data_IF_277278749813
#
_entry.id   IF_277278749813
#
_cell.length_a   1.000
_cell.length_b   1.000
_cell.length_c   1.000
_cell.angle_alpha   90.00
_cell.angle_beta   90.00
_cell.angle_gamma   90.00
#
_symmetry.space_group_name_H-M   'P 1'
#
loop_
_entity.id
_entity.type
_entity.pdbx_description
1 polymer ?
#
# COMPACT_ATOMS: atom_id res chain seq x y z
N UNK A 1 26.67 32.07 -44.23
CA UNK A 1 25.69 32.10 -43.89
C UNK A 1 24.93 31.09 -42.93
N UNK A 2 25.03 30.92 -41.69
CA UNK A 2 24.88 30.06 -40.57
C UNK A 2 22.72 29.72 -40.44
N UNK A 3 23.35 28.68 -41.18
CA UNK A 3 21.25 28.57 -41.42
C UNK A 3 21.33 27.61 -40.15
N UNK A 4 19.80 28.43 -39.30
CA UNK A 4 19.43 28.26 -38.09
C UNK A 4 18.77 26.54 -38.36
N UNK A 5 19.21 26.06 -37.10
CA UNK A 5 18.97 24.37 -36.79
C UNK A 5 17.03 24.80 -36.09
N UNK A 6 16.02 24.35 -36.61
CA UNK A 6 15.08 24.43 -36.26
C UNK A 6 14.90 23.61 -34.72
N UNK A 7 14.63 24.03 -33.73
CA UNK A 7 13.94 23.05 -32.72
C UNK A 7 12.81 21.83 -32.88
N UNK A 8 12.93 21.17 -32.61
CA UNK A 8 12.00 19.79 -32.77
C UNK A 8 11.11 20.32 -31.55
N UNK A 9 9.55 20.25 -32.53
CA UNK A 9 8.19 20.79 -31.81
C UNK A 9 7.92 20.18 -30.41
N UNK A 10 7.36 20.47 -29.46
CA UNK A 10 6.80 19.90 -28.33
C UNK A 10 5.78 19.17 -27.95
N UNK A 11 6.43 17.98 -27.20
CA UNK A 11 5.93 17.24 -26.56
C UNK A 11 4.48 16.20 -27.08
N UNK A 12 4.75 15.44 -27.47
CA UNK A 12 4.14 14.12 -27.21
C UNK A 12 4.40 13.70 -26.03
N UNK A 13 3.13 13.91 -25.04
CA UNK A 13 2.98 13.06 -23.43
C UNK A 13 3.18 11.87 -24.01
N UNK A 14 4.50 10.95 -23.56
CA UNK A 14 4.56 9.70 -23.69
C UNK A 14 3.53 8.94 -22.21
N UNK A 15 2.74 8.31 -23.01
CA UNK A 15 1.93 7.43 -21.34
C UNK A 15 2.84 6.82 -20.54
N UNK A 16 4.06 6.33 -21.03
CA UNK A 16 4.73 5.52 -19.92
C UNK A 16 5.50 6.70 -19.14
N UNK A 17 5.36 8.29 -19.66
CA UNK A 17 5.89 8.94 -18.73
C UNK A 17 5.03 9.67 -17.53
N UNK A 18 3.94 9.40 -18.26
CA UNK A 18 2.38 10.10 -17.02
C UNK A 18 2.27 8.85 -15.98
N UNK A 19 2.17 8.09 -16.71
CA UNK A 19 2.56 6.64 -15.30
C UNK A 19 3.65 6.61 -14.59
N UNK A 20 4.90 7.81 -15.02
CA UNK A 20 5.80 8.15 -13.51
C UNK A 20 5.08 9.48 -12.79
N UNK A 21 3.99 9.96 -13.04
CA UNK A 21 3.67 11.26 -12.23
C UNK A 21 2.06 10.50 -11.29
N UNK A 22 1.28 9.45 -11.74
CA UNK A 22 0.31 9.58 -10.68
C UNK A 22 1.04 7.95 -9.90
N UNK A 23 0.91 7.96 -8.56
CA UNK A 23 1.42 7.17 -7.59
C UNK A 23 0.19 5.09 -8.26
N UNK A 24 0.85 4.50 -8.22
CA UNK A 24 0.03 3.04 -8.48
C UNK A 24 -1.17 3.27 -7.73
N UNK A 25 -2.25 2.74 -8.16
CA UNK A 25 -3.89 2.42 -7.77
C UNK A 25 -4.73 2.08 -8.34
N UNK A 26 -5.57 1.52 -7.52
CA UNK A 26 -6.59 1.05 -8.20
C UNK A 26 -8.06 1.27 -7.57
N UNK A 27 -8.98 2.32 -8.13
CA UNK A 27 -10.03 3.22 -7.81
C UNK A 27 -11.06 1.49 -7.08
N UNK A 28 -11.21 1.16 -8.56
CA UNK A 28 -12.19 0.33 -9.03
C UNK A 28 -12.30 -1.16 -7.72
N UNK A 29 -11.11 -1.60 -7.27
CA UNK A 29 -10.88 -2.02 -6.15
C UNK A 29 -11.35 -1.56 -5.09
N UNK A 30 -10.55 -0.40 -4.82
CA UNK A 30 -10.55 0.53 -3.62
C UNK A 30 -12.61 0.74 -3.28
N UNK A 31 -12.99 1.08 -4.14
CA UNK A 31 -14.36 0.84 -3.89
C UNK A 31 -15.21 -0.47 -3.92
N UNK A 32 -14.55 -1.38 -4.24
CA UNK A 32 -15.51 -2.17 -4.79
C UNK A 32 -14.70 -3.36 -3.16
N UNK A 33 -13.83 -3.20 -2.92
CA UNK A 33 -13.50 -3.42 -1.14
C UNK A 33 -14.55 -2.59 0.21
N UNK A 34 -14.54 -1.45 -0.39
CA UNK A 34 -15.79 -0.81 0.47
C UNK A 34 -16.79 -1.04 0.73
N UNK A 35 -17.27 -1.09 -0.86
CA UNK A 35 -19.14 -1.76 -1.05
C UNK A 35 -19.25 -2.66 -0.78
N UNK A 36 -18.01 -3.63 -0.81
CA UNK A 36 -18.27 -4.89 -0.39
C UNK A 36 -18.48 -5.54 1.47
N UNK A 37 -17.52 -4.49 1.75
CA UNK A 37 -17.31 -4.08 3.44
C UNK A 37 -19.02 -3.83 4.14
N UNK A 38 -19.73 -2.60 3.27
CA UNK A 38 -20.58 -1.89 3.54
C UNK A 38 -21.99 -2.66 3.29
N UNK A 39 -22.10 -3.63 2.70
CA UNK A 39 -22.78 -4.65 2.36
C UNK A 39 -22.65 -6.22 3.57
N UNK A 40 -21.97 -6.90 3.12
CA UNK A 40 -21.35 -7.46 4.54
C UNK A 40 -19.86 -7.90 5.46
N UNK A 41 -20.78 -7.26 6.60
CA UNK A 41 -19.35 -7.28 7.33
C UNK A 41 -18.84 -8.94 7.88
N UNK A 42 -19.21 -9.68 7.83
CA UNK A 42 -18.26 -11.08 7.32
C UNK A 42 -17.59 -11.45 6.89
N UNK A 43 -17.61 -10.32 5.66
CA UNK A 43 -16.19 -10.31 4.87
C UNK A 43 -14.59 -9.80 5.49
N UNK A 44 -15.10 -9.39 6.36
CA UNK A 44 -13.75 -8.43 7.42
C UNK A 44 -13.03 -9.61 7.58
N UNK A 45 -13.30 -10.84 8.44
CA UNK A 45 -12.32 -11.93 8.56
C UNK A 45 -11.37 -12.32 7.37
N UNK A 46 -11.62 -12.24 6.26
CA UNK A 46 -10.97 -12.44 4.81
C UNK A 46 -9.80 -11.63 4.48
N UNK A 47 -9.96 -10.37 5.34
CA UNK A 47 -9.08 -8.80 4.59
C UNK A 47 -8.15 -8.46 5.60
N UNK A 48 -8.91 -8.76 7.28
CA UNK A 48 -8.59 -7.62 8.22
C UNK A 48 -6.65 -8.15 7.99
N UNK A 49 -6.06 -9.22 7.66
CA UNK A 49 -4.63 -9.58 7.39
C UNK A 49 -4.10 -9.59 5.73
N UNK A 50 -4.95 -8.42 5.41
CA UNK A 50 -4.32 -8.22 3.88
C UNK A 50 -4.19 -6.72 3.22
N UNK A 51 -5.21 -5.88 4.11
CA UNK A 51 -5.07 -4.70 4.07
C UNK A 51 -5.37 -3.70 5.08
N UNK A 52 -4.56 -2.84 5.14
CA UNK A 52 -5.07 -1.28 5.85
C UNK A 52 -5.68 -0.35 5.89
N UNK A 53 -6.11 0.45 6.53
CA UNK A 53 -6.14 1.91 5.94
C UNK A 53 -5.40 2.95 5.16
N UNK A 54 -3.72 2.53 5.65
CA UNK A 54 -2.68 3.45 4.93
C UNK A 54 -2.52 2.77 3.29
N UNK A 55 -3.01 1.30 3.28
CA UNK A 55 -3.24 0.88 2.12
C UNK A 55 -4.13 1.57 0.58
N UNK A 56 -4.50 2.10 0.90
CA UNK A 56 -5.91 2.90 0.20
C UNK A 56 -4.97 4.48 -0.58
N UNK A 57 -5.28 4.76 -2.17
CA UNK A 57 -4.67 6.05 -2.43
C UNK A 57 -5.28 7.00 -2.06
N UNK A 58 -6.73 6.85 -2.10
CA UNK A 58 -7.84 8.03 -2.23
C UNK A 58 -7.71 8.59 -0.47
N UNK A 59 -7.91 9.47 -0.26
CA UNK A 59 -7.98 9.85 1.43
C UNK A 59 -9.22 9.85 2.29
N UNK A 60 -10.14 9.74 1.27
CA UNK A 60 -12.03 9.49 1.76
C UNK A 60 -11.93 7.91 1.95
N UNK A 61 -11.32 7.51 0.97
CA UNK A 61 -11.30 5.79 1.26
C UNK A 61 -10.61 5.60 2.44
N UNK A 62 -9.51 5.91 2.86
CA UNK A 62 -8.73 5.70 4.01
C UNK A 62 -9.67 6.21 5.18
N UNK A 63 -10.60 7.10 5.04
CA UNK A 63 -11.30 7.18 5.93
C UNK A 63 -12.57 6.64 6.76
N UNK A 64 -13.29 6.41 5.74
CA UNK A 64 -14.38 5.68 5.37
C UNK A 64 -13.89 3.96 5.61
N UNK A 65 -12.88 3.67 5.11
CA UNK A 65 -12.51 1.87 5.79
C UNK A 65 -12.11 2.31 7.36
N UNK A 66 -11.19 3.19 7.84
CA UNK A 66 -11.28 3.40 9.02
C UNK A 66 -12.30 3.60 10.28
N UNK A 67 -13.32 3.92 9.57
CA UNK A 67 -14.70 3.98 10.55
C UNK A 67 -15.04 2.55 10.51
N UNK A 68 -15.84 1.43 9.23
CA UNK A 68 -15.83 0.70 9.26
C UNK A 68 -15.04 -0.30 10.17
N UNK A 69 -13.54 -0.25 9.96
CA UNK A 69 -12.43 -1.20 11.14
C UNK A 69 -13.25 -0.64 12.35
N UNK A 70 -12.97 0.49 12.96
CA UNK A 70 -13.83 0.84 14.35
C UNK A 70 -14.92 0.54 14.55
N UNK A 71 -16.12 0.53 13.76
CA UNK A 71 -17.82 -0.10 14.25
C UNK A 71 -17.32 -1.56 14.48
N UNK A 72 -16.81 -2.42 13.49
CA UNK A 72 -16.87 -3.98 13.45
C UNK A 72 -15.62 -4.19 14.62
N UNK A 73 -14.33 -3.85 14.86
CA UNK A 73 -13.63 -4.25 16.14
C UNK A 73 -14.65 -3.74 17.35
N UNK A 74 -15.90 -2.99 17.36
CA UNK A 74 -16.26 -2.60 18.89
C UNK A 74 -17.74 -3.39 18.58
N UNK A 75 -17.82 -4.98 17.76
CA UNK A 75 -19.15 -5.18 17.42
C UNK A 75 -19.84 -4.91 17.03
N UNK A 76 -20.17 -3.52 16.19
CA UNK A 76 -20.94 -2.41 15.89
C UNK A 76 -20.90 -2.85 14.36
N UNK A 77 -22.54 -3.55 13.61
CA UNK A 77 -22.54 -3.24 12.33
C UNK A 77 -21.91 -1.94 11.50
N UNK A 78 -21.47 -2.41 10.50
CA UNK A 78 -20.66 -1.00 9.58
C UNK A 78 -21.54 -1.13 8.54
N UNK A 79 -22.55 -0.42 8.33
CA UNK A 79 -23.58 -0.39 7.19
C UNK A 79 -23.80 1.00 6.45
N UNK A 80 -23.76 1.36 5.66
CA UNK A 80 -24.34 3.22 5.24
C UNK A 80 -24.53 3.45 6.14
N UNK A 81 -25.01 3.70 6.88
CA UNK A 81 -26.13 4.95 7.96
C UNK A 81 -25.21 4.65 9.24
N UNK A 82 -24.78 3.53 9.65
CA UNK A 82 -23.89 3.45 10.83
C UNK A 82 -22.71 4.36 10.24
N UNK A 83 -22.02 3.78 9.23
CA UNK A 83 -20.72 4.83 9.10
C UNK A 83 -20.95 6.05 8.64
N UNK A 84 -21.69 6.74 7.99
CA UNK A 84 -22.32 7.72 8.14
C UNK A 84 -22.49 8.44 9.44
N UNK A 85 -23.05 7.98 10.17
CA UNK A 85 -23.27 8.53 11.81
C UNK A 85 -22.11 8.55 12.12
N UNK A 86 -21.00 7.62 12.60
CA UNK A 86 -19.61 7.38 12.78
C UNK A 86 -18.78 8.64 12.02
N UNK A 87 -18.87 9.12 10.98
CA UNK A 87 -18.38 10.11 10.21
C UNK A 87 -18.65 11.65 10.68
N UNK A 88 -20.08 11.98 10.43
CA UNK A 88 -20.78 12.96 10.94
C UNK A 88 -20.63 13.33 12.25
N UNK A 89 -20.12 11.87 13.47
CA UNK A 89 -20.00 12.60 14.96
C UNK A 89 -18.53 13.42 14.61
N UNK A 90 -17.85 12.76 13.53
CA UNK A 90 -16.38 13.01 13.80
C UNK A 90 -16.20 14.46 13.09
N UNK A 91 -17.11 15.13 12.15
CA UNK A 91 -17.27 16.25 10.80
C UNK A 91 -16.55 15.67 9.65
N UNK A 92 -16.22 14.63 9.76
CA UNK A 92 -15.75 13.86 8.66
C UNK A 92 -16.97 13.50 6.95
N UNK A 93 -17.92 13.83 7.50
CA UNK A 93 -18.77 13.05 6.32
C UNK A 93 -18.93 13.74 5.17
N UNK A 94 -19.02 15.07 5.21
CA UNK A 94 -18.80 15.81 3.94
C UNK A 94 -17.50 15.72 3.44
N UNK A 95 -16.69 15.27 4.05
CA UNK A 95 -15.49 15.19 3.44
C UNK A 95 -14.98 14.03 2.53
N UNK A 96 -15.85 13.10 2.50
CA UNK A 96 -15.97 12.02 2.34
C UNK A 96 -17.01 11.69 1.09
N UNK A 97 -17.84 13.05 0.54
CA UNK A 97 -18.42 12.87 -0.26
C UNK A 97 -19.73 12.44 0.34
N UNK A 98 -20.32 12.49 1.03
CA UNK A 98 -21.55 12.38 2.10
C UNK A 98 -22.13 11.11 2.00
N UNK A 99 -23.48 10.68 2.87
CA UNK A 99 -23.39 9.50 2.70
C UNK A 99 -24.42 9.09 1.63
N UNK A 100 -24.60 9.93 0.37
CA UNK A 100 -24.71 9.65 -0.98
C UNK A 100 -23.62 8.78 -1.63
N UNK A 101 -22.12 9.26 -1.34
CA UNK A 101 -21.12 8.61 -1.98
C UNK A 101 -21.06 7.30 -1.13
N UNK A 102 -21.37 6.95 0.05
CA UNK A 102 -21.35 5.51 0.85
C UNK A 102 -22.35 4.65 0.10
N UNK A 103 -23.58 5.28 -0.24
CA UNK A 103 -24.63 4.60 -0.80
C UNK A 103 -24.08 4.43 -2.06
N UNK A 104 -23.54 4.81 -2.84
CA UNK A 104 -22.75 4.47 -4.37
C UNK A 104 -21.97 3.57 -4.23
N UNK A 105 -21.22 3.47 -3.73
CA UNK A 105 -20.21 2.47 -3.06
C UNK A 105 -20.83 0.90 -3.02
N UNK A 106 -21.42 0.81 -1.77
CA UNK A 106 -21.96 -0.27 -1.60
C UNK A 106 -23.01 -0.56 -2.94
N UNK A 107 -23.91 0.28 -3.62
CA UNK A 107 -24.17 -0.35 -5.28
C UNK A 107 -23.30 -0.68 -6.18
N UNK A 108 -22.54 -0.24 -6.34
CA UNK A 108 -21.19 -0.25 -7.49
C UNK A 108 -20.04 -1.53 -7.12
N UNK A 109 -20.31 -2.19 -6.06
CA UNK A 109 -20.08 -3.21 -5.63
C UNK A 109 -20.72 -4.56 -6.20
N UNK A 110 -19.24 -5.44 -6.72
CA UNK A 110 -20.18 -7.12 -7.07
C UNK A 110 -20.25 -8.09 -5.83
N UNK A 111 -20.62 -7.16 -4.75
CA UNK A 111 -20.35 -7.93 -3.50
C UNK A 111 -19.62 -8.94 -2.74
N UNK A 112 -19.34 -9.70 -1.49
CA UNK A 112 -18.66 -10.02 -1.19
C UNK A 112 -17.61 -10.96 -1.52
N UNK A 113 -18.00 -11.61 -2.93
CA UNK A 113 -17.72 -12.84 -3.19
C UNK A 113 -16.27 -12.81 -3.43
N UNK A 114 -15.49 -11.47 -4.39
CA UNK A 114 -14.41 -11.50 -4.68
C UNK A 114 -13.44 -10.42 -3.76
N UNK A 115 -14.07 -10.34 -2.74
CA UNK A 115 -13.88 -9.06 -1.63
C UNK A 115 -11.71 -9.08 -1.62
N UNK A 116 -11.24 -10.46 -1.17
CA UNK A 116 -9.96 -10.75 -0.70
C UNK A 116 -9.58 -10.32 -2.04
N UNK A 117 -9.48 -10.68 -3.23
CA UNK A 117 -8.77 -10.48 -4.38
C UNK A 117 -8.93 -8.66 -4.34
N UNK A 118 -9.65 -8.00 -4.54
CA UNK A 118 -9.69 -6.42 -4.11
C UNK A 118 -8.81 -6.07 -2.93
N UNK A 119 -9.37 -7.15 -2.05
CA UNK A 119 -7.75 -5.96 -1.08
C UNK A 119 -6.53 -6.67 -1.26
N UNK A 120 -6.06 -7.82 -2.18
CA UNK A 120 -4.84 -7.99 -2.05
C UNK A 120 -4.28 -6.85 -3.67
N UNK A 121 -5.31 -6.51 -4.53
CA UNK A 121 -5.23 -5.55 -5.40
C UNK A 121 -4.69 -3.99 -4.41
N UNK A 122 -5.55 -4.05 -3.94
CA UNK A 122 -5.20 -2.76 -3.39
C UNK A 122 -4.01 -2.37 -2.42
N UNK A 123 -3.73 -3.31 -1.87
CA UNK A 123 -2.17 -4.08 -1.28
C UNK A 123 -1.17 -3.83 -2.15
N UNK A 124 -1.20 -4.52 -3.38
CA UNK A 124 -0.41 -4.66 -4.34
C UNK A 124 0.61 -3.28 -5.04
N UNK A 125 -0.86 -2.37 -5.22
CA UNK A 125 -0.89 -1.27 -5.42
C UNK A 125 0.06 0.17 -4.13
N UNK A 126 -0.57 -0.01 -3.22
CA UNK A 126 0.15 0.05 -2.14
C UNK A 126 1.72 0.09 -1.70
N UNK A 127 2.06 -1.47 -2.07
CA UNK A 127 3.43 -1.55 -2.33
C UNK A 127 4.32 -1.42 -3.05
N UNK A 128 3.58 -1.09 -4.03
CA UNK A 128 4.06 -0.16 -5.76
C UNK A 128 4.34 1.21 -5.32
N UNK A 129 3.48 2.08 -4.38
CA UNK A 129 4.02 3.80 -4.58
C UNK A 129 4.71 3.53 -3.13
N UNK A 130 4.63 3.14 -1.61
CA UNK A 130 5.55 2.84 -1.11
C UNK A 130 7.30 2.78 -1.63
N UNK A 131 7.32 1.70 -2.67
CA UNK A 131 8.09 1.69 -3.51
C UNK A 131 8.85 2.54 -4.13
N UNK A 132 7.98 3.25 -4.24
CA UNK A 132 8.31 4.59 -5.97
C UNK A 132 8.95 5.83 -4.92
N UNK A 133 7.80 6.17 -3.42
CA UNK A 133 7.97 6.94 -2.65
C UNK A 133 9.64 7.25 -2.37
N UNK A 134 9.98 5.37 -1.84
CA UNK A 134 11.58 4.97 -1.44
C UNK A 134 12.23 5.69 -2.32
N UNK A 135 12.15 5.40 -4.09
CA UNK A 135 13.29 5.51 -5.05
C UNK A 135 13.18 7.13 -5.08
N UNK A 136 12.38 7.51 -5.36
CA UNK A 136 12.37 9.11 -4.61
C UNK A 136 13.60 9.76 -3.72
N UNK A 137 13.09 8.90 -2.43
CA UNK A 137 13.78 9.92 -1.22
C UNK A 137 15.18 8.96 -1.15
N UNK A 138 15.20 7.54 -1.85
CA UNK A 138 16.81 7.26 -2.09
C UNK A 138 17.29 8.24 -2.90
N UNK A 139 17.21 8.84 -3.83
CA UNK A 139 17.53 9.49 -5.41
C UNK A 139 17.90 10.75 -4.31
N UNK A 140 17.06 11.67 -3.79
CA UNK A 140 17.23 12.66 -2.96
C UNK A 140 18.23 12.41 -2.32
N UNK A 141 18.51 12.25 -1.16
CA UNK A 141 19.71 11.52 -0.36
C UNK A 141 20.88 11.39 -1.36
N UNK A 142 20.84 10.73 -2.22
CA UNK A 142 22.38 10.69 -2.68
C UNK A 142 22.75 12.03 -3.59
N UNK A 143 21.77 12.92 -4.05
CA UNK A 143 22.13 14.00 -4.37
C UNK A 143 21.79 15.26 -3.31
N UNK A 144 21.66 14.86 -2.16
CA UNK A 144 22.18 15.79 -1.26
C UNK A 144 22.40 15.05 0.14
N UNK A 145 23.97 14.75 0.12
CA UNK A 145 23.96 14.03 1.29
C UNK A 145 24.11 14.42 2.58
N UNK A 146 24.02 15.70 2.85
CA UNK A 146 24.21 16.69 3.76
C UNK A 146 25.17 16.34 4.61
N UNK A 147 26.29 15.93 4.32
CA UNK A 147 27.48 16.00 5.23
C UNK A 147 27.57 14.02 5.61
N UNK A 148 26.61 12.98 5.21
CA UNK A 148 26.61 11.38 5.58
C UNK A 148 27.65 11.04 4.44
N UNK A 149 28.14 10.09 4.96
CA UNK A 149 29.04 8.87 3.92
C UNK A 149 28.30 8.34 3.24
N UNK A 150 28.71 7.95 1.96
CA UNK A 150 28.09 6.68 1.27
C UNK A 150 27.92 5.80 1.83
N UNK A 151 28.13 5.23 3.01
CA UNK A 151 27.78 4.15 3.97
C UNK A 151 26.62 4.45 4.40
N UNK A 152 26.38 5.13 5.26
CA UNK A 152 25.27 5.92 5.70
C UNK A 152 23.98 5.85 5.17
N UNK A 153 24.50 6.09 3.86
CA UNK A 153 23.09 6.58 2.94
C UNK A 153 22.85 5.39 2.08
N UNK A 154 23.56 4.22 2.11
CA UNK A 154 23.40 2.87 1.40
C UNK A 154 22.43 2.48 2.58
N UNK A 155 22.89 2.39 4.06
CA UNK A 155 22.10 1.69 4.81
C UNK A 155 20.73 2.21 5.21
N UNK A 156 20.69 3.54 5.36
CA UNK A 156 18.98 4.11 4.96
C UNK A 156 18.46 3.62 3.96
N UNK A 157 18.93 3.65 2.96
CA UNK A 157 18.18 2.89 1.67
C UNK A 157 17.72 1.32 1.93
N UNK A 158 18.52 0.50 1.95
CA UNK A 158 18.10 -0.89 3.03
C UNK A 158 17.23 -0.93 3.96
N UNK A 159 17.07 -0.09 4.89
CA UNK A 159 16.17 -0.02 6.38
C UNK A 159 15.01 0.32 5.68
N UNK A 160 15.28 0.93 4.63
CA UNK A 160 13.84 1.87 3.86
C UNK A 160 13.20 0.66 3.07
N UNK A 161 13.38 0.14 1.58
CA UNK A 161 13.51 -0.87 1.37
C UNK A 161 12.40 -2.31 2.01
N UNK A 162 13.77 -2.60 3.28
CA UNK A 162 13.09 -3.68 4.11
C UNK A 162 11.92 -3.04 5.03
N UNK A 163 12.20 -2.10 5.11
CA UNK A 163 10.28 -1.65 6.14
C UNK A 163 9.13 -1.87 5.14
N UNK A 164 9.15 -1.66 4.12
CA UNK A 164 8.39 -2.24 3.13
C UNK A 164 7.77 -3.50 2.66
N UNK A 165 8.84 -4.13 2.67
CA UNK A 165 8.91 -6.35 2.58
C UNK A 165 8.10 -6.20 4.37
N UNK A 166 8.94 -5.83 5.18
CA UNK A 166 7.93 -6.25 6.60
C UNK A 166 6.62 -5.42 6.55
N UNK A 167 6.17 -4.33 6.48
CA UNK A 167 5.20 -4.10 6.35
C UNK A 167 4.31 -4.99 5.70
N UNK A 168 4.64 -5.75 4.96
CA UNK A 168 3.78 -6.90 3.87
C UNK A 168 3.46 -7.87 4.50
N UNK A 169 4.95 -8.61 5.42
CA UNK A 169 4.95 -9.85 6.12
C UNK A 169 3.98 -9.56 7.60
N UNK A 170 3.92 -8.78 8.41
CA UNK A 170 2.94 -8.64 9.19
C UNK A 170 1.39 -8.43 9.07
N UNK A 171 1.00 -8.20 8.07
CA UNK A 171 -0.50 -8.58 7.29
C UNK A 171 -0.34 -10.29 7.21
N UNK A 172 0.59 -10.77 6.46
CA UNK A 172 0.03 -12.34 5.75
C UNK A 172 0.41 -13.20 7.32
N UNK A 173 1.38 -12.81 7.99
CA UNK A 173 2.18 -13.98 8.97
C UNK A 173 1.66 -13.49 10.86
N UNK A 174 0.10 -14.67 10.74
CA UNK A 174 -0.64 -15.13 11.83
C UNK A 174 1.00 -15.38 12.89
N UNK A 175 0.62 -15.81 14.09
CA UNK A 175 1.56 -15.77 14.65
C UNK A 175 2.10 -16.97 14.21
N UNK A 176 3.01 -17.30 14.30
CA UNK A 176 4.00 -18.44 14.11
C UNK A 176 4.85 -19.19 15.11
N UNK A 177 4.65 -20.55 15.36
CA UNK A 177 5.47 -20.73 16.47
C UNK A 177 7.03 -20.75 16.22
N UNK A 178 7.77 -20.60 17.95
CA UNK A 178 9.02 -20.00 17.87
C UNK A 178 9.68 -21.62 17.26
N UNK A 179 9.37 -23.09 16.93
CA UNK A 179 10.31 -23.93 16.30
C UNK A 179 10.38 -23.44 14.63
N UNK A 180 9.39 -23.34 14.38
CA UNK A 180 9.55 -23.41 12.84
C UNK A 180 10.34 -22.24 12.22
N UNK A 181 10.38 -20.91 12.76
CA UNK A 181 11.19 -19.83 12.88
C UNK A 181 12.59 -20.12 13.13
N UNK A 182 12.77 -20.56 14.07
CA UNK A 182 14.31 -21.07 14.45
C UNK A 182 14.59 -21.78 13.10
N UNK A 183 14.48 -22.56 12.83
CA UNK A 183 14.77 -23.16 11.65
C UNK A 183 14.98 -22.31 10.48
N UNK A 184 14.35 -21.34 10.25
CA UNK A 184 14.45 -20.40 9.26
C UNK A 184 15.88 -19.29 9.32
N UNK A 185 16.28 -19.46 10.32
CA UNK A 185 17.02 -18.24 10.96
C UNK A 185 18.40 -19.02 10.84
N UNK A 186 18.12 -20.22 11.13
CA UNK A 186 19.39 -21.03 10.89
C UNK A 186 20.02 -21.30 9.59
N UNK A 187 18.91 -21.48 8.93
CA UNK A 187 19.19 -21.83 7.27
C UNK A 187 19.56 -20.18 6.66
N UNK A 188 19.31 -19.12 7.24
CA UNK A 188 19.43 -17.72 6.64
C UNK A 188 20.81 -17.47 6.53
N UNK A 189 21.17 -17.63 8.26
CA UNK A 189 22.64 -18.01 8.74
C UNK A 189 23.85 -19.05 8.21
N UNK A 190 23.18 -19.92 7.73
CA UNK A 190 24.23 -20.88 7.26
C UNK A 190 24.33 -20.33 5.24
N UNK A 191 23.36 -19.62 4.84
CA UNK A 191 23.44 -19.29 3.41
C UNK A 191 24.27 -18.18 3.55
N UNK A 192 24.41 -16.88 4.87
CA UNK A 192 25.02 -16.18 4.37
C UNK A 192 26.61 -16.19 4.91
N UNK A 193 26.71 -16.97 5.67
CA UNK A 193 27.96 -17.95 5.90
C UNK A 193 28.47 -18.34 4.54
N UNK A 194 27.83 -19.19 3.81
CA UNK A 194 28.31 -19.84 2.53
C UNK A 194 28.31 -18.71 1.31
N UNK A 195 27.81 -17.64 1.47
CA UNK A 195 28.05 -16.25 0.13
C UNK A 195 29.65 -16.02 1.28
N UNK A 196 29.58 -15.48 2.06
CA UNK A 196 31.10 -14.85 2.44
C UNK A 196 32.17 -15.66 2.79
N UNK A 197 32.21 -17.11 2.62
CA UNK A 197 33.17 -18.19 2.37
C UNK A 197 33.56 -18.83 1.22
N UNK A 198 33.92 -18.14 -0.19
CA UNK A 198 34.27 -18.59 -1.66
C UNK A 198 35.47 -19.86 -1.74
N UNK A 199 35.94 -20.03 -0.67
CA UNK A 199 37.75 -20.91 -0.44
C UNK A 199 37.82 -21.84 0.10
N UNK A 200 36.63 -22.97 -0.15
CA UNK A 200 37.33 -24.43 0.22
C UNK A 200 36.51 -25.19 -0.68
N UNK A 201 37.06 -25.37 -1.98
CA UNK A 201 36.75 -26.40 -2.66
C UNK A 201 37.99 -26.51 -3.36
N UNK A 202 38.85 -27.80 -2.46
CA UNK A 202 39.99 -28.17 -3.78
C UNK A 202 39.47 -29.87 -3.90
#
# INVERSE_FOLDING_TARGET
MIQAVPLPRSASSDPQFDAIKTPPHSEDAEQSLLGGLLHDNRAWDKIADVVTAADFYRGDHRLIFSHICKLIERSHPADVITVAESLESNKELQGVGGIEYLGSLQKNSSGAANIRRYAEIVRERAVMRKLAEAGIDITESAYNAMGRSADELLDAAEARVFAIAEAGARAGQGFVEIPPLLTQVVERIDMLYARDNPSDIT
#
